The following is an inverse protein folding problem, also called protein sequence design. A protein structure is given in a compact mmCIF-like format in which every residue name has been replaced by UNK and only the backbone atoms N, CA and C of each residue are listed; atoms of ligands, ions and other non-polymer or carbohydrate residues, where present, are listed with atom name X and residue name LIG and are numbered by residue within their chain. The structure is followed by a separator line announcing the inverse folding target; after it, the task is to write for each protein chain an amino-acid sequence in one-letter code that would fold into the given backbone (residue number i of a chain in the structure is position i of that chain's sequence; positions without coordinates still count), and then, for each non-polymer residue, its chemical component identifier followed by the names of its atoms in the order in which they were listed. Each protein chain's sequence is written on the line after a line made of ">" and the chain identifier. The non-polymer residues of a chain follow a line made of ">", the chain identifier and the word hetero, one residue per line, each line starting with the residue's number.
data_IF_516117652187
#
_entry.id   IF_516117652187
#
_cell.length_a   1.000
_cell.length_b   1.000
_cell.length_c   1.000
_cell.angle_alpha   90.00
_cell.angle_beta   90.00
_cell.angle_gamma   90.00
#
_symmetry.space_group_name_H-M   'P 1'
#
loop_
_entity.id
_entity.type
_entity.pdbx_description
1 polymer ?
#
# COMPACT_ATOMS: atom_id res chain seq x y z
N UNK A 1 1.06 11.35 -15.78
CA UNK A 1 1.68 10.71 -13.83
C UNK A 1 2.31 9.66 -14.03
N UNK A 2 1.67 8.40 -14.23
CA UNK A 2 2.28 7.10 -14.13
C UNK A 2 3.81 6.76 -14.62
N UNK A 3 3.77 6.77 -15.81
CA UNK A 3 5.57 7.01 -16.73
C UNK A 3 7.02 8.08 -16.16
N UNK A 4 5.37 8.98 -15.17
CA UNK A 4 7.07 9.80 -14.53
C UNK A 4 7.74 9.62 -13.68
N UNK A 5 6.45 8.69 -12.30
CA UNK A 5 6.63 7.85 -11.37
C UNK A 5 7.67 6.60 -11.99
N UNK A 6 7.58 5.96 -12.36
CA UNK A 6 7.79 4.38 -12.76
C UNK A 6 9.48 4.98 -13.02
N UNK A 7 10.01 5.89 -14.30
CA UNK A 7 11.27 7.23 -14.16
C UNK A 7 12.02 6.95 -12.73
N UNK A 8 11.20 8.01 -12.11
CA UNK A 8 11.38 8.79 -11.15
C UNK A 8 11.86 7.22 -9.75
N UNK A 9 11.08 6.02 -9.63
CA UNK A 9 11.59 5.60 -8.78
C UNK A 9 12.14 4.12 -9.23
N UNK A 10 12.48 4.20 -10.47
CA UNK A 10 13.58 2.65 -10.70
C UNK A 10 14.77 2.88 -9.83
N UNK A 11 15.39 4.23 -9.98
CA UNK A 11 16.52 3.91 -9.03
C UNK A 11 16.57 3.62 -7.87
N UNK A 12 15.63 4.36 -7.37
CA UNK A 12 15.09 3.82 -5.66
C UNK A 12 15.09 2.42 -5.80
N UNK A 13 13.85 1.37 -6.69
CA UNK A 13 14.02 0.27 -6.91
C UNK A 13 15.19 -0.34 -6.80
N UNK A 14 16.40 0.29 -7.67
CA UNK A 14 17.37 -0.75 -7.44
C UNK A 14 17.96 -0.45 -6.35
N UNK A 15 17.87 0.43 -5.34
CA UNK A 15 18.88 0.70 -3.96
C UNK A 15 17.82 -0.37 -3.04
N UNK A 16 16.59 -0.34 -3.11
CA UNK A 16 15.79 -1.54 -2.21
C UNK A 16 16.28 -2.96 -2.66
N UNK A 17 16.47 -3.60 -3.94
CA UNK A 17 16.84 -4.81 -4.53
C UNK A 17 18.26 -5.12 -4.01
N UNK A 18 18.88 -4.74 -3.41
CA UNK A 18 20.32 -4.49 -3.30
C UNK A 18 20.70 -4.51 -1.84
N UNK A 19 19.96 -3.71 -1.06
CA UNK A 19 19.87 -3.33 0.40
C UNK A 19 19.30 -3.76 1.39
N UNK A 20 20.12 -5.27 1.72
CA UNK A 20 19.06 -5.53 3.15
C UNK A 20 18.25 -4.52 4.22
N UNK A 21 18.68 -3.36 4.59
CA UNK A 21 18.09 -2.50 5.51
C UNK A 21 16.85 -1.43 4.84
N UNK A 22 16.94 -1.97 3.96
CA UNK A 22 15.62 -0.91 3.09
C UNK A 22 14.25 -1.36 3.84
N UNK A 23 13.40 -0.50 3.90
CA UNK A 23 12.21 -0.68 4.43
C UNK A 23 10.78 -0.88 3.28
N UNK A 24 10.24 -1.36 2.85
CA UNK A 24 9.78 -1.54 1.69
C UNK A 24 8.28 -0.95 2.02
N UNK A 25 8.04 -1.28 3.31
CA UNK A 25 6.83 -0.92 4.08
C UNK A 25 6.82 0.36 4.21
N UNK A 26 8.00 1.49 4.82
CA UNK A 26 7.96 2.50 4.74
C UNK A 26 7.98 3.13 3.34
N UNK A 27 8.67 2.45 2.18
CA UNK A 27 8.25 3.46 0.94
C UNK A 27 6.67 3.32 0.41
N UNK A 28 6.13 1.47 0.29
CA UNK A 28 5.14 1.74 0.07
C UNK A 28 3.61 2.70 0.62
N UNK A 29 4.16 2.65 2.29
CA UNK A 29 2.94 3.92 3.00
C UNK A 29 3.03 5.08 2.41
N UNK A 30 4.67 5.88 2.14
CA UNK A 30 4.58 6.94 1.52
C UNK A 30 4.19 7.60 -0.05
N UNK A 31 4.08 6.23 -0.69
CA UNK A 31 3.43 6.11 -1.84
C UNK A 31 2.10 6.21 -2.06
N UNK A 32 1.25 5.06 -0.76
CA UNK A 32 0.24 5.70 -0.73
C UNK A 32 -0.68 7.00 -0.53
N UNK A 33 0.32 7.24 0.47
CA UNK A 33 -0.26 9.19 1.15
C UNK A 33 0.18 10.00 0.00
N UNK A 34 0.67 9.59 -1.03
CA UNK A 34 1.71 10.68 -2.17
C UNK A 34 0.64 11.54 -2.70
N UNK A 35 -0.47 11.15 -2.94
CA UNK A 35 -1.82 11.86 -3.46
C UNK A 35 -1.53 11.44 -5.54
N UNK A 36 -0.68 10.70 -5.96
CA UNK A 36 -0.30 9.80 -6.97
C UNK A 36 -1.43 9.34 -7.50
N UNK A 37 -1.54 8.32 -6.86
CA UNK A 37 -2.80 7.23 -6.88
C UNK A 37 -4.14 7.17 -6.12
N UNK A 38 -4.88 6.73 -6.54
CA UNK A 38 -5.91 6.81 -6.52
C UNK A 38 -7.10 5.72 -5.49
N UNK A 39 -6.54 4.66 -5.90
CA UNK A 39 -6.99 3.17 -5.36
C UNK A 39 -5.60 2.25 -4.91
N UNK A 40 -5.67 1.28 -4.12
CA UNK A 40 -4.06 0.53 -3.74
C UNK A 40 -4.24 -0.41 -5.31
N UNK A 41 -4.71 -0.88 -5.86
CA UNK A 41 -5.04 -1.65 -7.22
C UNK A 41 -3.94 -1.41 -8.47
N UNK A 42 -4.12 0.46 -8.47
CA UNK A 42 -3.22 0.82 -9.05
C UNK A 42 -1.81 1.25 -9.08
N UNK A 43 -2.06 1.57 -7.32
CA UNK A 43 -0.23 1.40 -6.76
C UNK A 43 0.04 0.20 -6.90
N UNK A 44 0.00 -0.98 -7.12
CA UNK A 44 0.34 -1.99 -7.12
C UNK A 44 0.72 -2.97 -8.50
N UNK A 45 -0.35 -2.07 -9.75
CA UNK A 45 -0.14 -2.75 -11.07
C UNK A 45 1.38 -1.60 -11.41
N UNK A 46 0.86 -0.53 -10.54
CA UNK A 46 2.30 0.32 -11.05
C UNK A 46 4.06 -0.21 -10.54
N UNK A 47 3.59 -0.69 -9.64
CA UNK A 47 4.75 -1.58 -8.60
C UNK A 47 5.18 -2.97 -9.91
N UNK A 48 3.97 -3.57 -10.22
CA UNK A 48 4.58 -4.54 -11.62
C UNK A 48 4.97 -4.01 -12.51
N UNK A 49 4.75 -2.79 -12.94
CA UNK A 49 5.28 -2.30 -14.07
C UNK A 49 6.84 -1.80 -13.57
N UNK A 50 7.29 -1.47 -12.80
CA UNK A 50 8.06 -0.65 -12.16
C UNK A 50 9.61 -1.99 -11.60
N UNK A 51 8.93 -2.74 -11.60
CA UNK A 51 9.88 -4.29 -11.80
C UNK A 51 10.43 -4.66 -13.44
N UNK A 52 8.94 -4.76 -14.33
CA UNK A 52 9.34 -4.61 -15.56
C UNK A 52 10.13 -3.62 -15.86
N UNK A 53 9.86 -2.15 -15.76
CA UNK A 53 11.45 -1.48 -16.22
C UNK A 53 12.62 -1.80 -15.59
N UNK A 54 12.60 -1.55 -14.64
CA UNK A 54 13.86 -2.47 -13.68
C UNK A 54 14.87 -3.81 -13.76
N UNK A 55 13.77 -4.79 -14.96
CA UNK A 55 14.32 -5.67 -15.10
C UNK A 55 14.81 -5.45 -16.45
N UNK A 56 14.14 -4.41 -17.36
CA UNK A 56 14.66 -3.89 -18.59
C UNK A 56 16.12 -3.44 -18.49
N UNK A 57 15.78 -2.83 -17.41
CA UNK A 57 17.06 -1.49 -16.98
C UNK A 57 18.76 -2.15 -17.00
N UNK A 58 18.34 -3.81 -16.53
CA UNK A 58 19.83 -4.59 -16.17
C UNK A 58 19.87 -5.22 -17.21
N UNK A 59 18.76 -5.78 -18.07
CA UNK A 59 19.22 -6.22 -18.92
C UNK A 59 20.33 -5.23 -20.15
N UNK A 60 19.24 -4.00 -20.40
CA UNK A 60 19.75 -2.92 -21.06
C UNK A 60 21.39 -2.76 -21.06
N UNK A 61 22.09 -2.06 -20.08
CA UNK A 61 22.91 -1.52 -19.13
C UNK A 61 24.20 -3.27 -19.71
N UNK A 62 23.81 -4.02 -21.17
CA UNK A 62 24.52 -4.81 -21.42
C UNK A 62 25.23 -6.15 -20.88
N UNK A 63 24.37 -6.26 -20.08
CA UNK A 63 25.04 -8.14 -19.33
C UNK A 63 23.68 -8.73 -19.47
N UNK A 64 23.78 -9.40 -20.83
CA UNK A 64 22.69 -10.23 -21.46
C UNK A 64 21.96 -11.42 -20.82
N UNK A 65 23.32 -11.89 -19.88
CA UNK A 65 23.04 -13.07 -18.77
C UNK A 65 22.52 -12.69 -17.11
N UNK A 66 22.37 -11.50 -17.16
CA UNK A 66 22.33 -10.97 -15.87
C UNK A 66 20.75 -11.56 -14.97
N UNK A 67 20.64 -12.30 -14.29
CA UNK A 67 19.52 -13.00 -13.63
C UNK A 67 18.59 -11.39 -13.32
N UNK A 68 17.27 -11.34 -13.47
CA UNK A 68 16.09 -10.73 -12.87
C UNK A 68 15.69 -11.01 -11.99
N UNK A 69 15.57 -12.36 -11.66
CA UNK A 69 14.73 -13.11 -10.60
C UNK A 69 14.72 -12.07 -9.36
N UNK A 70 15.64 -11.81 -8.76
CA UNK A 70 15.99 -10.70 -7.61
C UNK A 70 14.88 -9.28 -7.94
N UNK A 71 14.63 -9.10 -8.86
CA UNK A 71 14.08 -7.46 -9.46
C UNK A 71 12.47 -8.07 -9.26
N UNK A 72 12.08 -9.10 -10.00
CA UNK A 72 10.98 -10.08 -9.83
C UNK A 72 10.42 -10.08 -8.97
N UNK A 73 11.07 -10.70 -7.74
CA UNK A 73 11.10 -11.00 -6.37
C UNK A 73 10.57 -9.95 -5.63
N UNK A 74 11.11 -9.18 -5.69
CA UNK A 74 11.01 -7.42 -4.92
C UNK A 74 9.96 -6.87 -5.47
N UNK A 75 10.00 -7.33 -6.88
CA UNK A 75 8.46 -6.24 -7.29
C UNK A 75 7.31 -6.66 -6.58
N UNK A 76 7.31 -8.47 -6.58
CA UNK A 76 6.31 -9.10 -6.19
C UNK A 76 6.11 -8.77 -4.86
N UNK A 77 7.17 -8.48 -3.98
CA UNK A 77 7.46 -8.17 -2.30
C UNK A 77 6.71 -7.12 -2.13
N UNK A 78 6.76 -5.91 -3.09
CA UNK A 78 6.15 -4.37 -3.14
C UNK A 78 4.53 -4.44 -3.47
N UNK A 79 4.18 -5.40 -4.19
CA UNK A 79 3.00 -5.44 -4.72
C UNK A 79 2.17 -6.58 -3.75
N UNK A 80 2.44 -7.30 -2.82
CA UNK A 80 2.19 -7.27 -2.03
C UNK A 80 1.37 -7.02 -0.63
N UNK A 81 2.74 -6.12 -0.57
CA UNK A 81 3.00 -4.67 0.68
C UNK A 81 1.83 -3.75 0.16
N UNK A 82 1.27 -3.85 -0.94
CA UNK A 82 0.16 -2.82 -1.73
C UNK A 82 -1.05 -2.73 -1.44
N UNK A 83 -1.12 -4.11 -1.26
CA UNK A 83 -2.59 -5.18 -0.74
C UNK A 83 -2.93 -4.49 1.18
N UNK A 84 -1.76 -4.57 1.85
CA UNK A 84 -1.83 -3.99 3.06
C UNK A 84 -2.50 -2.40 3.21
N UNK A 85 -1.66 -1.56 2.11
CA UNK A 85 -1.50 -0.37 2.15
C UNK A 85 -3.18 0.10 1.84
N UNK A 86 -3.79 0.91 2.37
CA UNK A 86 -4.99 1.16 2.05
C UNK A 86 -5.11 2.89 1.18
N UNK A 87 -5.17 3.33 0.17
CA UNK A 87 -5.43 4.41 -0.75
C UNK A 87 -6.49 5.19 -0.28
N UNK A 88 -7.57 4.67 0.20
CA UNK A 88 -9.06 5.21 -0.23
C UNK A 88 -10.21 3.92 1.00
N UNK A 89 -10.56 4.58 1.51
CA UNK A 89 -11.90 3.35 1.86
C UNK A 89 -12.12 2.94 1.26
N UNK A 90 -12.30 2.65 0.56
CA UNK A 90 -12.48 1.74 -0.44
C UNK A 90 -11.77 0.67 -0.67
N UNK A 91 -10.21 0.78 -0.12
CA UNK A 91 -9.58 -0.13 -0.17
C UNK A 91 -9.51 -0.96 1.62
N UNK A 92 -10.09 -0.45 2.22
CA UNK A 92 -9.94 -0.83 3.32
C UNK A 92 -10.53 -2.60 3.38
N UNK A 93 -10.24 -3.39 3.48
CA UNK A 93 -10.39 -4.50 3.77
C UNK A 93 -11.43 -5.16 4.90
N UNK A 94 -12.29 -4.59 4.76
CA UNK A 94 -13.83 -4.82 5.61
C UNK A 94 -15.01 -5.17 4.90
N UNK A 95 -16.01 -6.41 5.73
CA UNK A 95 -17.04 -6.67 4.93
C UNK A 95 -18.38 -6.15 5.43
N UNK A 96 -19.46 -6.48 5.00
CA UNK A 96 -20.56 -6.01 4.85
C UNK A 96 -21.30 -5.18 6.38
N UNK A 97 -21.19 -6.03 7.09
CA UNK A 97 -20.84 -6.08 8.39
C UNK A 97 -20.48 -4.78 9.50
N UNK A 98 -19.59 -4.31 8.59
CA UNK A 98 -18.55 -3.10 9.46
C UNK A 98 -20.37 -1.48 9.23
N UNK A 99 -20.44 -1.32 7.85
CA UNK A 99 -21.28 -0.28 7.48
C UNK A 99 -22.74 -0.40 8.38
N UNK A 100 -23.13 -2.11 8.20
CA UNK A 100 -24.20 -2.18 9.23
C UNK A 100 -24.26 -1.59 10.49
N UNK A 101 -22.96 -1.91 11.24
CA UNK A 101 -22.74 -1.85 12.30
C UNK A 101 -22.79 0.01 12.56
N UNK A 102 -22.22 0.56 11.50
CA UNK A 102 -21.99 1.80 11.53
C UNK A 102 -22.99 2.83 11.13
N UNK A 103 -23.64 2.80 10.72
CA UNK A 103 -25.09 3.38 9.84
C UNK A 103 -24.45 4.70 9.29
N UNK A 104 -24.87 5.79 10.29
CA UNK A 104 -24.90 7.07 9.98
C UNK A 104 -23.61 7.54 9.48
N UNK A 105 -22.93 7.04 11.06
CA UNK A 105 -21.55 7.10 11.35
C UNK A 105 -20.05 6.75 10.09
N UNK A 106 -20.63 5.78 9.51
CA UNK A 106 -19.92 5.03 8.52
C UNK A 106 -18.88 5.98 7.83
N UNK A 107 -19.21 6.56 6.82
CA UNK A 107 -18.05 7.76 6.21
C UNK A 107 -16.77 8.19 7.05
N UNK A 108 -17.06 8.55 8.60
CA UNK A 108 -15.76 9.57 9.44
C UNK A 108 -15.35 8.57 9.90
N UNK A 109 -15.85 7.28 10.60
CA UNK A 109 -15.44 5.77 11.28
C UNK A 109 -14.24 5.25 10.25
N UNK A 110 -14.54 5.18 8.85
CA UNK A 110 -14.09 5.35 7.79
C UNK A 110 -12.39 5.41 7.55
N UNK A 111 -12.99 6.63 7.48
CA UNK A 111 -12.22 7.85 7.35
C UNK A 111 -10.69 8.01 8.46
N UNK A 112 -11.27 8.22 9.81
CA UNK A 112 -10.40 7.04 10.87
C UNK A 112 -9.57 6.14 10.71
N UNK A 113 -10.68 5.28 10.54
CA UNK A 113 -9.91 3.37 9.99
C UNK A 113 -8.38 3.37 9.37
N UNK A 114 -9.00 4.30 8.19
CA UNK A 114 -7.99 4.89 6.90
C UNK A 114 -6.67 5.58 7.13
N UNK A 115 -6.75 6.29 8.77
CA UNK A 115 -5.53 6.91 8.74
C UNK A 115 -4.93 6.23 9.76
N UNK A 116 -5.57 5.21 10.40
CA UNK A 116 -5.01 4.03 11.44
C UNK A 116 -3.96 3.51 10.99
N UNK A 117 -4.99 2.34 9.77
CA UNK A 117 -3.70 1.74 8.49
C UNK A 117 -3.05 2.48 8.19
N UNK A 118 -3.04 3.04 7.34
CA UNK A 118 -2.12 4.18 6.77
C UNK A 118 -0.75 4.19 7.72
N UNK A 119 -1.47 4.64 8.96
CA UNK A 119 0.27 4.53 10.16
C UNK A 119 0.78 3.41 10.68
N UNK A 120 0.02 2.46 10.23
CA UNK A 120 0.02 0.78 10.90
C UNK A 120 -0.19 0.50 12.28
N UNK A 121 -1.18 1.65 12.68
CA UNK A 121 -1.61 1.16 14.10
C UNK A 121 -2.71 0.13 13.50
N UNK A 122 -3.68 -0.41 13.15
CA UNK A 122 -4.49 -1.26 12.30
C UNK A 122 -4.16 -2.01 11.55
N UNK A 123 -4.14 -3.19 11.44
CA UNK A 123 -3.96 -4.14 10.14
C UNK A 123 -5.06 -3.90 9.41
N UNK A 124 -5.03 -4.17 7.88
CA UNK A 124 -6.24 -4.13 6.93
C UNK A 124 -6.27 -5.46 6.79
N UNK A 125 -7.36 -5.71 7.98
CA UNK A 125 -8.12 -6.77 7.60
C UNK A 125 -9.44 -7.20 8.54
N UNK A 126 -10.72 -7.70 8.06
CA UNK A 126 -11.84 -7.08 8.28
C UNK A 126 -11.89 -7.45 10.31
N UNK A 127 -11.44 -8.10 10.43
CA UNK A 127 -11.60 -8.34 12.63
C UNK A 127 -10.48 -7.40 13.44
N UNK A 128 -9.68 -6.65 12.51
CA UNK A 128 -8.95 -5.57 13.07
C UNK A 128 -9.79 -4.35 12.93
N UNK A 129 -10.44 -4.39 11.94
CA UNK A 129 -10.99 -3.17 11.56
C UNK A 129 -12.46 -3.08 12.44
N UNK A 130 -12.84 -4.15 12.64
CA UNK A 130 -14.10 -4.24 13.18
C UNK A 130 -13.91 -3.57 15.04
N UNK A 131 -12.81 -4.50 15.17
CA UNK A 131 -12.57 -3.90 16.86
C UNK A 131 -11.98 -2.40 17.11
N UNK A 132 -11.46 -2.06 15.78
CA UNK A 132 -10.74 -0.55 15.80
C UNK A 132 -12.35 -0.03 15.91
N UNK A 133 -13.41 0.12 15.25
CA UNK A 133 -14.39 0.65 14.85
C UNK A 133 -15.15 0.71 16.27
N UNK A 134 -15.82 -0.77 16.81
CA UNK A 134 -16.00 -0.63 17.68
C UNK A 134 -15.65 -0.01 19.18
N UNK A 135 -14.00 0.11 19.30
CA UNK A 135 -12.73 0.85 20.51
C UNK A 135 -14.15 2.30 20.08
N UNK A 136 -13.81 2.81 18.63
CA UNK A 136 -13.96 4.22 18.23
C UNK A 136 -15.21 4.82 18.88
N UNK A 137 -16.62 4.15 18.29
CA UNK A 137 -17.82 3.85 18.93
C UNK A 137 -17.97 4.38 20.47
N UNK A 138 -17.30 3.12 21.58
CA UNK A 138 -17.11 3.13 22.87
C UNK A 138 -16.33 4.31 23.01
N UNK A 139 -15.43 4.76 22.30
CA UNK A 139 -14.70 6.20 22.85
C UNK A 139 -15.66 7.42 22.56
N UNK A 140 -16.55 7.46 21.70
CA UNK A 140 -17.36 8.49 21.43
C UNK A 140 -18.44 8.27 22.07
N UNK A 141 -19.36 7.18 22.73
CA UNK A 141 -20.32 7.15 23.99
C UNK A 141 -20.04 7.57 24.91
N UNK A 142 -19.13 7.41 25.43
CA UNK A 142 -18.33 8.60 26.78
C UNK A 142 -18.19 10.16 26.84
N UNK A 143 -17.87 11.00 24.99
CA UNK A 143 -17.71 12.02 25.16
C UNK A 143 -18.79 12.45 24.88
N UNK A 144 -20.39 11.93 24.50
CA UNK A 144 -21.90 12.53 24.74
C UNK A 144 -22.11 12.27 26.07
#
# INVERSE_FOLDING_TARGET
>A
QRVAWLVSSHMRFHFFANNQDADPWRWMRKEAQSGRFRKSSELKEAVQQMAEVCAADVIGCGRPHSSTDGTYAMGECLAAITESVPIHTRDLAYGPELPALLGDKTGEILQALLVQVRSGQVANEPEALMEAAKRKLARKARKE
#
